data_IF_849539244007
#
_entry.id   IF_849539244007
#
_cell.length_a   1.000
_cell.length_b   1.000
_cell.length_c   1.000
_cell.angle_alpha   90.00
_cell.angle_beta   90.00
_cell.angle_gamma   90.00
#
_symmetry.space_group_name_H-M   'P 1'
#
loop_
_entity.id
_entity.type
_entity.pdbx_description
1 polymer ?
#
# COMPACT_ATOMS: atom_id res chain seq x y z
N UNK A 1 20.23 9.36 -3.90
CA UNK A 1 19.21 9.93 -3.04
C UNK A 1 18.62 9.37 -2.00
N UNK A 2 18.86 10.26 -1.19
CA UNK A 2 18.42 9.99 0.28
C UNK A 2 17.04 8.96 0.51
N UNK A 3 17.17 8.06 1.18
CA UNK A 3 15.97 7.16 1.51
C UNK A 3 14.47 7.57 1.21
N UNK A 4 14.19 8.55 1.76
CA UNK A 4 12.80 9.00 1.57
C UNK A 4 13.10 10.01 0.61
N UNK A 5 13.93 10.45 -0.40
CA UNK A 5 13.27 11.26 -1.73
C UNK A 5 13.38 9.79 -2.67
N UNK A 6 14.13 8.79 -2.71
CA UNK A 6 14.04 8.04 -3.44
C UNK A 6 12.73 7.35 -2.72
N UNK A 7 12.07 7.35 -2.27
CA UNK A 7 10.49 6.73 -1.66
C UNK A 7 9.48 7.39 -2.17
N UNK A 8 9.68 8.95 -2.07
CA UNK A 8 8.28 9.81 -2.53
C UNK A 8 8.82 10.28 -4.00
N UNK A 9 10.29 9.88 -4.91
CA UNK A 9 9.78 9.88 -6.01
C UNK A 9 9.47 8.43 -6.79
N UNK A 10 9.45 7.16 -6.14
CA UNK A 10 8.91 5.85 -6.84
C UNK A 10 7.29 5.97 -6.29
N UNK A 11 6.90 6.96 -5.25
CA UNK A 11 5.37 7.22 -5.34
C UNK A 11 4.75 7.91 -6.43
N UNK A 12 5.77 8.92 -6.75
CA UNK A 12 5.27 9.83 -7.36
C UNK A 12 5.41 9.27 -9.38
N UNK A 13 6.18 8.07 -9.40
CA UNK A 13 6.18 7.14 -10.41
C UNK A 13 5.06 6.23 -10.73
N UNK A 14 4.39 5.58 -9.79
CA UNK A 14 3.89 4.89 -9.92
C UNK A 14 2.38 5.70 -9.96
N UNK A 15 2.22 6.51 -10.03
CA UNK A 15 0.94 6.99 -10.59
C UNK A 15 0.87 7.43 -12.13
N UNK A 16 2.46 7.44 -12.76
CA UNK A 16 2.65 7.69 -14.27
C UNK A 16 2.54 6.27 -14.73
N UNK A 17 2.79 5.12 -14.56
CA UNK A 17 2.32 3.68 -14.97
C UNK A 17 1.81 3.49 -16.10
N UNK A 18 2.36 3.55 -17.24
CA UNK A 18 1.36 3.02 -18.75
C UNK A 18 0.75 1.97 -18.83
N UNK A 19 0.93 1.20 -17.84
CA UNK A 19 -0.51 -0.01 -17.67
C UNK A 19 -0.61 -0.22 -16.12
N UNK A 20 -2.00 -0.23 -16.23
CA UNK A 20 -2.22 -1.10 -14.52
C UNK A 20 -1.86 -2.45 -14.46
N UNK A 21 -0.67 -2.30 -13.08
CA UNK A 21 -0.20 -3.08 -12.72
C UNK A 21 -1.62 -4.32 -12.07
N UNK A 22 -0.97 -5.51 -11.89
CA UNK A 22 -1.71 -6.76 -11.59
C UNK A 22 -2.39 -6.25 -9.54
N UNK A 23 -3.47 -7.18 -9.62
CA UNK A 23 -4.54 -6.62 -8.15
C UNK A 23 -3.22 -6.61 -6.74
N UNK A 24 -2.02 -7.97 -7.03
CA UNK A 24 -1.63 -8.29 -6.09
C UNK A 24 -0.32 -7.20 -5.95
N UNK A 25 0.40 -7.04 -7.45
CA UNK A 25 1.35 -5.63 -7.09
C UNK A 25 0.64 -4.22 -6.77
N UNK A 26 -0.43 -4.15 -6.68
CA UNK A 26 -1.31 -2.87 -6.26
C UNK A 26 -1.42 -3.06 -4.63
N UNK A 27 -1.31 -4.33 -4.30
CA UNK A 27 -1.97 -4.33 -2.86
C UNK A 27 -0.29 -4.55 -2.51
N UNK A 28 0.63 -5.00 -2.77
CA UNK A 28 1.71 -4.84 -2.45
C UNK A 28 2.35 -3.36 -1.99
N UNK A 29 1.90 -2.43 -3.33
CA UNK A 29 2.08 -1.30 -3.25
C UNK A 29 1.63 -0.59 -2.15
N UNK A 30 0.25 -0.56 -2.16
CA UNK A 30 -0.62 -0.28 -1.16
C UNK A 30 0.02 -0.34 0.48
N UNK A 31 0.52 -1.66 1.02
CA UNK A 31 0.79 -1.98 2.55
C UNK A 31 2.12 -1.41 1.95
N UNK A 32 2.85 -1.19 1.79
CA UNK A 32 4.65 -0.48 1.79
C UNK A 32 3.93 0.52 1.57
N UNK A 33 3.67 1.21 1.07
CA UNK A 33 3.38 2.61 1.33
C UNK A 33 2.69 3.14 2.47
N UNK A 34 1.53 2.26 2.96
CA UNK A 34 0.58 2.73 4.68
C UNK A 34 2.03 2.05 5.56
N UNK A 35 2.54 1.18 5.62
CA UNK A 35 3.92 0.99 6.33
C UNK A 35 4.86 2.05 6.50
N UNK A 36 5.06 2.57 5.68
CA UNK A 36 6.60 3.43 5.33
C UNK A 36 6.01 4.85 5.36
N UNK A 37 4.61 5.03 5.54
CA UNK A 37 3.99 6.79 5.95
C UNK A 37 3.31 6.75 6.93
N UNK A 38 2.58 5.56 7.19
CA UNK A 38 1.63 5.42 8.74
C UNK A 38 2.93 4.89 9.72
N UNK A 39 3.27 3.65 9.36
CA UNK A 39 3.37 2.70 10.24
C UNK A 39 2.26 1.38 10.37
N UNK A 40 2.58 0.79 11.60
CA UNK A 40 1.40 -0.28 11.62
C UNK A 40 -0.08 0.35 11.46
N UNK A 41 -0.45 -1.23 10.95
CA UNK A 41 -1.85 -0.72 10.49
C UNK A 41 -3.46 -0.17 12.35
N UNK A 42 -3.83 0.71 12.30
CA UNK A 42 -4.58 1.74 13.45
C UNK A 42 -6.15 1.81 12.67
N UNK A 43 -6.57 1.00 12.39
CA UNK A 43 -7.93 1.46 11.71
C UNK A 43 -8.44 0.05 12.04
N UNK A 44 -9.84 -0.32 11.85
CA UNK A 44 -10.20 -1.55 12.03
C UNK A 44 -10.43 -2.46 10.54
N UNK A 45 -10.99 -3.24 11.23
CA UNK A 45 -11.10 -3.94 9.66
C UNK A 45 -12.17 -4.23 8.92
N UNK A 46 -12.07 -3.58 7.49
CA UNK A 46 -13.62 -3.78 6.64
C UNK A 46 -14.63 -4.99 7.01
N UNK A 47 -15.86 -4.37 7.15
CA UNK A 47 -16.63 -5.46 6.73
C UNK A 47 -16.56 -6.82 5.69
N UNK A 48 -17.61 -7.79 5.67
CA UNK A 48 -17.42 -8.81 4.82
C UNK A 48 -17.66 -8.61 3.43
N UNK A 49 -18.22 -7.50 3.24
CA UNK A 49 -19.15 -7.39 2.09
C UNK A 49 -18.47 -6.12 1.16
N UNK A 50 -17.22 -5.69 2.01
CA UNK A 50 -16.14 -4.58 1.35
C UNK A 50 -14.55 -5.65 0.77
N UNK A 51 -14.97 -6.19 -0.02
CA UNK A 51 -13.48 -7.09 -0.55
C UNK A 51 -12.66 -6.06 -0.93
N UNK A 52 -12.60 -4.96 -1.10
CA UNK A 52 -11.32 -4.39 -1.82
C UNK A 52 -10.76 -3.86 -0.48
N UNK A 53 -11.03 -3.11 0.10
CA UNK A 53 -11.46 -2.31 1.64
C UNK A 53 -10.07 -3.42 2.47
N UNK A 54 -10.92 -5.20 2.78
CA UNK A 54 -10.61 -6.27 3.24
C UNK A 54 -9.14 -6.60 2.74
N UNK A 55 -9.07 -6.57 1.47
CA UNK A 55 -7.75 -7.01 0.78
C UNK A 55 -6.64 -5.81 1.28
N UNK A 56 -6.91 -4.52 1.09
CA UNK A 56 -6.15 -3.56 1.35
C UNK A 56 -5.31 -3.89 2.91
N UNK A 57 -6.39 -3.77 3.62
CA UNK A 57 -6.44 -3.26 5.03
C UNK A 57 -5.83 -4.50 5.27
N UNK A 58 -6.07 -6.58 4.90
CA UNK A 58 -5.42 -7.59 5.36
C UNK A 58 -3.54 -7.19 5.08
N UNK A 59 -3.89 -6.56 3.43
CA UNK A 59 -1.90 -6.98 3.41
C UNK A 59 -1.29 -5.49 4.01
N UNK A 60 -2.09 -4.80 4.33
CA UNK A 60 -1.25 -3.64 5.15
C UNK A 60 -0.99 -4.21 6.34
N UNK A 61 -2.05 -4.83 7.33
CA UNK A 61 -1.91 -5.39 8.58
C UNK A 61 -0.33 -6.83 8.57
N UNK A 62 -0.22 -7.55 7.37
CA UNK A 62 0.61 -8.38 7.24
C UNK A 62 2.15 -8.13 7.21
N UNK A 63 2.30 -6.62 7.18
CA UNK A 63 3.56 -6.17 7.08
C UNK A 63 3.72 -4.97 8.56
N UNK A 64 2.59 -5.76 9.62
CA UNK A 64 3.01 -5.41 11.00
C UNK A 64 4.43 -5.66 11.66
N UNK A 65 4.75 -4.56 12.18
CA UNK A 65 6.59 -4.65 13.11
C UNK A 65 7.48 -3.97 12.58
#
# INVERSE_FOLDING_TARGET
LPLQAAFQKAAEEVKQLKSQPTDQEMLDIYSHYKQATVGDVNTDRPGMLDFKGKAKWDAWNALKG
#
